data_IF_496534655500
#
_entry.id   IF_496534655500
#
_cell.length_a   1.000
_cell.length_b   1.000
_cell.length_c   1.000
_cell.angle_alpha   90.00
_cell.angle_beta   90.00
_cell.angle_gamma   90.00
#
_symmetry.space_group_name_H-M   'P 1'
#
loop_
_entity.id
_entity.type
_entity.pdbx_description
1 polymer ?
#
# COMPACT_ATOMS: atom_id res chain seq x y z
N UNK A 1 -15.99 -7.01 2.72
CA UNK A 1 -15.05 -6.83 4.07
C UNK A 1 -14.04 -5.28 3.91
N UNK A 2 -14.09 -4.94 4.51
CA UNK A 2 -13.12 -3.39 4.88
C UNK A 2 -11.92 -3.87 5.00
N UNK A 3 -10.60 -3.65 4.33
CA UNK A 3 -9.49 -3.98 4.80
C UNK A 3 -7.87 -2.65 3.85
N UNK A 4 -7.70 -2.72 5.08
CA UNK A 4 -6.58 -1.67 4.69
C UNK A 4 -5.07 -2.11 4.10
N UNK A 5 -5.04 -1.95 3.28
CA UNK A 5 -3.32 -2.02 2.27
C UNK A 5 -2.45 -1.32 2.31
N UNK A 6 -1.11 -1.52 2.99
CA UNK A 6 -0.29 -0.79 3.62
C UNK A 6 0.93 -1.09 2.18
N UNK A 7 1.02 -0.16 1.42
CA UNK A 7 1.81 -0.22 0.88
C UNK A 7 2.99 0.69 0.68
N UNK A 8 4.43 1.16 -0.12
CA UNK A 8 5.32 2.01 0.22
C UNK A 8 5.91 2.02 -1.22
N UNK A 9 5.76 3.08 -2.12
CA UNK A 9 6.90 3.22 -2.83
C UNK A 9 8.34 3.18 -2.96
N UNK A 10 9.09 2.17 -3.84
CA UNK A 10 10.67 2.36 -3.73
C UNK A 10 11.38 3.02 -4.40
N UNK A 11 10.75 4.51 -4.84
CA UNK A 11 11.39 5.32 -5.59
C UNK A 11 12.56 5.53 -5.25
N UNK A 12 13.43 4.83 -6.16
CA UNK A 12 14.91 5.06 -5.93
C UNK A 12 15.64 5.58 -7.08
N UNK A 13 15.87 7.18 -7.26
CA UNK A 13 16.34 8.12 -8.41
C UNK A 13 16.40 7.45 -9.65
N UNK A 14 15.66 7.51 -10.42
CA UNK A 14 15.65 7.48 -12.34
C UNK A 14 15.67 6.05 -13.19
N UNK A 15 14.56 5.11 -12.03
CA UNK A 15 14.68 3.54 -12.53
C UNK A 15 12.89 3.60 -12.65
N UNK A 16 12.31 4.13 -12.22
CA UNK A 16 10.54 3.91 -11.81
C UNK A 16 10.73 3.41 -10.17
N UNK A 17 9.29 3.24 -9.75
CA UNK A 17 8.82 3.23 -8.66
C UNK A 17 8.26 1.94 -8.73
N UNK A 18 8.99 0.85 -8.15
CA UNK A 18 8.12 -0.68 -7.61
C UNK A 18 7.35 -0.20 -6.57
N UNK A 19 6.25 -1.13 -6.44
CA UNK A 19 5.02 -1.05 -5.21
C UNK A 19 5.89 -2.27 -3.85
N UNK A 20 6.03 -2.16 -3.24
CA UNK A 20 6.63 -2.79 -2.10
C UNK A 20 5.29 -3.13 -1.16
N UNK A 21 4.56 -4.20 -1.15
CA UNK A 21 3.64 -4.31 -0.02
C UNK A 21 4.07 -4.84 1.40
N UNK A 22 3.80 -4.22 2.34
CA UNK A 22 4.31 -4.30 4.04
C UNK A 22 3.10 -4.95 4.55
N UNK A 23 1.42 -4.65 4.23
CA UNK A 23 0.98 -5.74 4.86
C UNK A 23 -1.01 -5.42 4.86
N UNK A 24 -1.94 -6.27 4.76
CA UNK A 24 -3.00 -5.85 4.91
C UNK A 24 -3.68 -5.86 6.24
N UNK A 25 -4.48 -5.26 6.45
CA UNK A 25 -4.96 -4.94 8.39
C UNK A 25 -6.14 -4.51 7.88
N UNK A 26 -7.32 -5.49 9.14
CA UNK A 26 -8.20 -5.11 9.53
C UNK A 26 -9.03 -3.94 9.93
N UNK A 27 -7.64 -3.01 10.19
CA UNK A 27 -7.79 -1.81 11.21
C UNK A 27 -7.75 -0.28 10.72
N UNK A 28 -7.64 0.71 9.94
CA UNK A 28 -6.98 2.05 9.47
C UNK A 28 -5.73 2.02 11.08
N UNK A 29 -5.99 2.03 11.83
CA UNK A 29 -5.37 1.85 13.19
C UNK A 29 -4.22 0.68 13.11
N UNK A 30 -4.19 -0.33 12.65
CA UNK A 30 -3.50 -1.34 12.93
C UNK A 30 -2.06 -0.89 11.39
N UNK A 31 -2.58 -0.32 10.57
CA UNK A 31 -1.94 -0.35 9.59
C UNK A 31 -0.43 1.07 9.96
N UNK A 32 -1.80 2.24 10.18
CA UNK A 32 -1.05 3.33 10.53
C UNK A 32 0.05 3.32 11.70
N UNK A 33 -0.43 2.39 12.34
CA UNK A 33 0.65 1.69 12.98
C UNK A 33 1.94 1.52 13.19
N UNK A 34 1.52 0.44 11.83
CA UNK A 34 2.76 -0.46 11.11
C UNK A 34 3.42 0.75 10.71
N UNK A 35 2.64 1.68 9.28
CA UNK A 35 3.22 2.40 8.78
C UNK A 35 4.31 3.15 9.44
N UNK A 36 3.81 3.73 10.30
CA UNK A 36 4.77 4.88 11.39
C UNK A 36 5.91 3.99 12.07
N UNK A 37 5.74 2.84 12.55
CA UNK A 37 7.25 1.94 12.95
C UNK A 37 8.11 1.73 11.80
N UNK A 38 8.14 1.41 10.38
CA UNK A 38 8.47 0.90 9.68
C UNK A 38 9.66 2.84 8.92
N UNK A 39 9.16 3.54 9.20
CA UNK A 39 9.95 4.55 9.06
C UNK A 39 10.19 4.74 7.53
N UNK A 40 9.92 4.50 6.39
CA UNK A 40 9.92 4.13 5.27
C UNK A 40 9.22 5.26 4.39
N UNK A 41 9.89 5.52 3.34
CA UNK A 41 9.34 6.98 2.15
C UNK A 41 8.39 6.54 1.50
N UNK A 42 7.30 7.40 1.79
CA UNK A 42 6.36 6.93 0.34
C UNK A 42 5.17 6.44 0.56
N UNK A 43 5.01 5.94 2.03
CA UNK A 43 3.95 4.94 2.16
C UNK A 43 2.81 5.41 1.71
N UNK A 44 1.54 4.46 1.35
CA UNK A 44 0.26 4.81 1.47
C UNK A 44 -0.61 3.73 1.63
N UNK A 45 -1.28 3.79 2.33
CA UNK A 45 -2.49 3.49 2.87
C UNK A 45 -3.62 3.26 2.11
N UNK A 46 -4.01 2.00 1.26
CA UNK A 46 -5.52 2.26 0.24
C UNK A 46 -6.70 1.29 0.91
N UNK A 47 -7.43 2.00 1.18
CA UNK A 47 -9.12 1.28 1.74
C UNK A 47 -9.75 0.80 0.40
N UNK A 48 -9.95 -1.16 0.88
CA UNK A 48 -10.48 -1.88 -0.12
C UNK A 48 -11.83 -2.37 0.51
N UNK A 49 -12.33 -2.72 -0.43
CA UNK A 49 -13.46 -3.69 -0.02
C UNK A 49 -13.39 -4.91 -0.58
N UNK A 50 -12.95 -6.00 0.06
CA UNK A 50 -12.75 -7.68 -0.39
C UNK A 50 -14.20 -8.31 -1.29
N UNK A 51 -15.06 -7.66 -0.69
CA UNK A 51 -16.57 -8.41 -0.82
C UNK A 51 -16.78 -7.79 -2.24
N UNK A 52 -16.35 -6.77 -2.81
CA UNK A 52 -16.81 -5.76 -3.99
C UNK A 52 -15.93 -5.73 -4.87
N UNK A 53 -14.62 -6.67 -4.88
CA UNK A 53 -13.21 -6.21 -5.37
C UNK A 53 -13.04 -7.40 -7.06
N UNK A 54 -13.99 -7.32 -8.13
CA UNK A 54 -14.24 -8.41 -8.86
C UNK A 54 -13.03 -8.33 -10.13
N UNK A 55 -12.16 -6.75 -9.90
CA UNK A 55 -11.36 -6.75 -10.77
C UNK A 55 -10.06 -6.13 -9.96
N UNK A 56 -8.93 -6.78 -10.38
CA UNK A 56 -7.78 -6.50 -10.12
C UNK A 56 -7.84 -5.24 -9.94
N UNK A 57 -6.97 -4.45 -8.33
CA UNK A 57 -7.06 -3.00 -7.91
C UNK A 57 -5.92 -2.86 -8.33
N UNK A 58 -5.25 -1.47 -8.70
CA UNK A 58 -3.88 -1.27 -8.87
C UNK A 58 -3.71 -0.60 -8.01
N UNK A 59 -2.62 -1.15 -7.18
CA UNK A 59 -1.92 -0.56 -5.35
C UNK A 59 -0.67 0.99 -5.95
N UNK A 60 -0.24 1.28 -7.18
CA UNK A 60 0.23 2.03 -7.98
C UNK A 60 1.55 1.35 -8.55
N UNK A 61 2.09 2.23 -8.88
CA UNK A 61 3.59 1.89 -9.34
C UNK A 61 3.68 2.89 -10.71
N UNK A 62 4.99 3.07 -10.80
CA UNK A 62 5.43 4.18 -11.98
C UNK A 62 6.63 2.96 -13.12
N UNK A 63 6.10 2.50 -14.15
CA UNK A 63 6.86 2.15 -15.16
C UNK A 63 7.11 2.86 -16.32
N UNK A 64 8.31 3.57 -16.66
CA UNK A 64 8.62 4.37 -17.80
C UNK A 64 8.55 3.52 -19.28
#
# INVERSE_FOLDING_TARGET
>A
MKVYVLTADTCDENWGSSIELFGVFSTEKKANKRASEMKLDYTTISVMDIDENEEPSYLGGYIE
#
